data_IF_450327519215
#
_entry.id   IF_450327519215
#
_cell.length_a   1.000
_cell.length_b   1.000
_cell.length_c   1.000
_cell.angle_alpha   90.00
_cell.angle_beta   90.00
_cell.angle_gamma   90.00
#
_symmetry.space_group_name_H-M   'P 1'
#
loop_
_entity.id
_entity.type
_entity.pdbx_description
1 polymer ?
#
# COMPACT_ATOMS: atom_id res chain seq x y z
N UNK A 1 55.77 51.32 40.68
CA UNK A 1 54.72 50.20 40.68
C UNK A 1 52.98 50.61 40.84
N UNK A 2 52.84 51.11 39.16
CA UNK A 2 51.38 51.56 39.17
C UNK A 2 50.76 50.71 38.52
N UNK A 3 49.84 50.66 39.53
CA UNK A 3 48.03 49.99 39.41
C UNK A 3 47.12 50.50 38.46
N UNK A 4 47.02 50.14 37.51
CA UNK A 4 46.64 49.62 36.42
C UNK A 4 44.79 49.60 37.06
N UNK A 5 44.47 50.40 36.98
CA UNK A 5 42.90 50.35 37.26
C UNK A 5 42.14 49.87 35.95
N UNK A 6 41.37 48.81 35.02
CA UNK A 6 40.80 48.98 34.41
C UNK A 6 39.68 48.81 34.65
N UNK A 7 38.78 50.41 34.78
CA UNK A 7 37.51 51.00 34.70
C UNK A 7 36.85 50.11 33.75
N UNK A 8 36.50 48.99 34.39
CA UNK A 8 34.99 48.31 33.34
C UNK A 8 34.19 49.29 32.85
N UNK A 9 34.24 49.91 31.96
CA UNK A 9 32.75 50.68 31.44
C UNK A 9 31.64 50.01 31.08
N UNK A 10 30.70 50.26 31.83
CA UNK A 10 29.40 50.05 32.03
C UNK A 10 28.48 50.67 30.77
N UNK A 11 28.18 49.28 30.03
CA UNK A 11 27.91 49.25 28.68
C UNK A 11 26.30 50.77 28.80
N UNK A 12 26.72 51.70 27.61
CA UNK A 12 25.27 52.73 27.94
C UNK A 12 24.18 52.34 27.46
N UNK A 13 23.26 52.99 27.90
CA UNK A 13 21.69 52.53 27.74
C UNK A 13 21.69 52.57 25.93
N UNK A 14 22.13 52.88 25.63
CA UNK A 14 21.83 53.17 23.67
C UNK A 14 22.83 51.10 23.48
N UNK A 15 23.40 50.93 24.12
CA UNK A 15 24.23 49.67 23.44
C UNK A 15 23.26 48.43 23.99
N UNK A 16 22.91 48.89 25.50
CA UNK A 16 21.57 47.87 26.09
C UNK A 16 20.45 47.82 25.00
N UNK A 17 20.27 48.72 24.53
CA UNK A 17 19.18 48.54 23.47
C UNK A 17 19.21 48.03 22.47
N UNK A 18 20.08 48.58 21.57
CA UNK A 18 21.09 47.70 20.80
C UNK A 18 21.07 45.99 20.83
N UNK A 19 21.63 45.20 21.90
CA UNK A 19 21.44 44.17 22.52
C UNK A 19 20.24 43.89 22.55
N UNK A 20 19.27 44.43 23.21
CA UNK A 20 17.97 43.86 23.29
C UNK A 20 17.39 43.54 21.70
N UNK A 21 17.15 44.41 20.81
CA UNK A 21 17.09 44.52 19.59
C UNK A 21 17.18 43.61 18.71
N UNK A 22 18.74 43.30 18.69
CA UNK A 22 19.55 42.19 18.15
C UNK A 22 18.65 40.27 18.83
N UNK A 23 18.54 40.83 19.65
CA UNK A 23 18.13 39.56 20.47
C UNK A 23 16.56 39.05 20.33
N UNK A 24 15.45 40.49 20.13
CA UNK A 24 14.51 40.31 19.85
C UNK A 24 14.34 39.69 18.22
N UNK A 25 14.91 40.18 17.48
CA UNK A 25 15.31 40.16 15.87
C UNK A 25 15.58 38.48 15.74
N UNK A 26 16.41 37.79 16.93
CA UNK A 26 17.41 36.60 16.74
C UNK A 26 15.58 35.81 17.06
N UNK A 27 14.80 36.02 18.32
CA UNK A 27 13.73 35.33 19.12
C UNK A 27 12.68 35.26 17.63
N UNK A 28 12.41 36.31 17.31
CA UNK A 28 11.35 36.68 15.81
C UNK A 28 11.84 35.82 14.76
N UNK A 29 12.98 35.29 14.63
CA UNK A 29 13.14 34.78 13.25
C UNK A 29 13.26 32.66 13.38
N UNK A 30 13.93 33.04 14.65
CA UNK A 30 13.54 31.79 15.22
C UNK A 30 12.31 30.93 15.47
N UNK A 31 11.13 31.96 15.99
CA UNK A 31 9.68 31.97 16.11
C UNK A 31 9.58 31.51 14.23
N UNK A 32 9.69 32.45 13.50
CA UNK A 32 9.13 31.93 12.22
C UNK A 32 9.72 30.82 11.67
N UNK A 33 11.42 30.80 11.86
CA UNK A 33 11.67 28.98 11.79
C UNK A 33 10.94 27.72 11.87
N UNK A 34 10.68 27.81 12.89
CA UNK A 34 9.70 26.94 13.92
C UNK A 34 8.57 26.63 13.10
N UNK A 35 7.88 27.71 12.96
CA UNK A 35 6.40 27.66 12.38
C UNK A 35 6.55 27.24 10.76
N UNK A 36 7.41 27.48 9.99
CA UNK A 36 8.39 26.85 8.90
C UNK A 36 8.03 25.57 9.00
N UNK A 37 9.02 25.23 9.92
CA UNK A 37 9.26 23.29 10.69
C UNK A 37 7.22 22.98 10.70
N UNK A 38 7.25 23.33 11.33
CA UNK A 38 5.33 22.67 11.81
C UNK A 38 4.77 22.23 10.55
N UNK A 39 4.68 23.53 9.72
CA UNK A 39 3.88 23.84 8.51
C UNK A 39 4.58 22.27 7.82
N UNK A 40 5.57 22.46 7.29
CA UNK A 40 6.49 21.46 6.48
C UNK A 40 6.11 19.98 7.06
N UNK A 41 6.31 20.10 8.53
CA UNK A 41 5.99 18.99 8.85
C UNK A 41 4.15 18.03 8.92
N UNK A 42 3.63 19.01 9.37
CA UNK A 42 1.92 18.91 9.03
C UNK A 42 1.64 18.52 7.36
N UNK A 43 2.41 18.91 6.44
CA UNK A 43 1.71 19.11 5.12
C UNK A 43 2.43 17.54 4.77
N UNK A 44 3.74 17.45 4.95
CA UNK A 44 4.30 16.07 4.35
C UNK A 44 4.11 14.42 5.31
N UNK A 45 4.24 14.79 6.84
CA UNK A 45 4.00 13.59 7.37
C UNK A 45 2.22 13.65 7.70
N UNK A 46 1.34 14.26 8.21
CA UNK A 46 0.19 14.04 8.20
C UNK A 46 -0.76 14.01 6.59
N UNK A 47 0.09 13.87 5.79
CA UNK A 47 -0.69 13.65 4.52
C UNK A 47 -1.40 12.10 4.75
N UNK A 48 -1.96 11.84 4.53
CA UNK A 48 -2.46 10.31 4.56
C UNK A 48 -2.40 9.62 2.71
N UNK A 49 -1.47 9.07 2.35
CA UNK A 49 -1.48 8.75 1.09
C UNK A 49 -2.40 7.15 1.14
N UNK A 50 -3.03 6.84 -0.08
CA UNK A 50 -3.18 5.52 -0.11
C UNK A 50 -2.37 4.32 -0.85
N UNK A 51 -2.61 3.36 0.42
CA UNK A 51 -1.76 2.38 0.41
C UNK A 51 -1.75 1.63 -0.82
N UNK A 52 -0.71 0.82 -1.38
CA UNK A 52 -0.47 0.01 -2.64
C UNK A 52 -1.22 -1.22 -2.58
N UNK A 53 -1.54 -2.03 -3.24
CA UNK A 53 -2.49 -3.28 -2.84
C UNK A 53 -2.49 -3.80 -4.33
N UNK A 54 -1.55 -5.31 -4.53
CA UNK A 54 -1.37 -6.11 -5.44
C UNK A 54 -1.08 -7.63 -5.36
N UNK A 55 -1.57 -8.53 -6.35
CA UNK A 55 -1.00 -9.88 -6.06
C UNK A 55 0.66 -10.18 -6.78
N UNK A 56 1.25 -10.96 -5.94
CA UNK A 56 2.25 -10.94 -6.30
C UNK A 56 2.65 -12.77 -6.99
N UNK A 57 3.79 -12.88 -7.14
CA UNK A 57 3.77 -14.73 -8.06
C UNK A 57 3.68 -15.41 -6.91
N UNK A 58 1.68 -16.35 -7.84
CA UNK A 58 1.32 -17.38 -7.66
C UNK A 58 2.40 -18.79 -7.47
N UNK A 59 2.02 -19.41 -6.79
CA UNK A 59 2.62 -20.66 -6.37
C UNK A 59 0.98 -21.72 -6.72
N UNK A 60 1.31 -22.51 -7.82
CA UNK A 60 0.20 -23.06 -8.10
C UNK A 60 0.46 -24.74 -7.62
N UNK A 61 -0.30 -25.02 -7.19
CA UNK A 61 -0.39 -26.19 -6.14
C UNK A 61 -1.15 -27.29 -7.36
N UNK A 62 -1.96 -27.61 -7.77
CA UNK A 62 -3.07 -28.54 -8.55
C UNK A 62 -3.26 -27.22 -9.45
N UNK A 63 -3.65 -28.14 -11.08
CA UNK A 63 -4.25 -27.90 -11.85
C UNK A 63 -4.50 -28.70 -12.71
N UNK A 64 -5.98 -29.00 -13.05
CA UNK A 64 -7.01 -30.26 -13.42
C UNK A 64 -7.61 -29.65 -15.15
N UNK A 65 -7.42 -30.24 -16.08
CA UNK A 65 -8.11 -29.97 -16.89
C UNK A 65 -8.50 -30.88 -17.45
N UNK A 66 -10.25 -31.27 -17.37
CA UNK A 66 -11.59 -32.16 -18.11
C UNK A 66 -11.31 -32.31 -19.15
N UNK A 67 -11.48 -33.26 -19.72
CA UNK A 67 -12.10 -33.89 -21.59
C UNK A 67 -13.19 -33.00 -21.10
N UNK A 68 -13.93 -32.36 -21.01
CA UNK A 68 -14.70 -31.34 -21.47
C UNK A 68 -14.19 -29.99 -20.95
N UNK A 69 -14.57 -28.89 -21.34
CA UNK A 69 -13.67 -27.56 -21.44
C UNK A 69 -13.94 -27.37 -19.87
N UNK A 70 -13.28 -27.67 -18.96
CA UNK A 70 -13.39 -27.28 -17.69
C UNK A 70 -12.16 -27.49 -16.94
N UNK A 71 -12.11 -26.88 -16.20
CA UNK A 71 -10.60 -26.70 -15.36
C UNK A 71 -10.98 -26.58 -13.50
N UNK A 72 -10.04 -27.02 -12.15
CA UNK A 72 -10.23 -26.93 -11.55
C UNK A 72 -9.21 -26.58 -10.87
N UNK A 73 -8.30 -25.39 -10.15
CA UNK A 73 -7.61 -24.82 -10.16
C UNK A 73 -7.12 -24.69 -8.59
N UNK A 74 -6.01 -25.22 -7.90
CA UNK A 74 -5.86 -25.25 -6.69
C UNK A 74 -4.35 -24.25 -6.60
N UNK A 75 -4.10 -22.83 -5.61
CA UNK A 75 -3.02 -21.95 -5.97
C UNK A 75 -2.88 -21.32 -4.72
N UNK A 76 -1.82 -20.81 -4.10
CA UNK A 76 -1.21 -19.73 -3.56
C UNK A 76 -1.30 -18.34 -4.18
N UNK A 77 -1.98 -17.40 -3.81
CA UNK A 77 -1.57 -16.14 -4.23
C UNK A 77 -1.40 -15.80 -3.01
N UNK A 78 0.09 -14.51 -2.66
CA UNK A 78 0.70 -13.95 -2.02
C UNK A 78 -0.10 -12.62 -2.31
N UNK A 79 -0.67 -11.87 -1.96
CA UNK A 79 -1.40 -10.33 -1.50
C UNK A 79 -0.01 -9.73 -0.43
N UNK A 80 0.28 -8.50 -1.33
CA UNK A 80 1.46 -7.56 -1.07
C UNK A 80 0.03 -5.54 -0.46
N UNK A 81 0.07 -5.91 0.23
CA UNK A 81 -0.25 -4.39 1.21
C UNK A 81 0.89 -3.82 1.38
N UNK A 82 1.60 -2.32 0.61
CA UNK A 82 2.38 -1.54 0.83
C UNK A 82 1.65 -0.37 1.17
N UNK A 83 1.76 -0.21 2.59
CA UNK A 83 1.67 1.09 3.42
C UNK A 83 2.85 2.16 3.43
N UNK A 84 2.62 3.29 2.74
CA UNK A 84 4.07 4.33 2.40
C UNK A 84 3.28 5.60 3.72
N UNK A 85 2.81 5.31 4.34
CA UNK A 85 2.49 6.30 5.56
C UNK A 85 3.22 5.99 7.22
N UNK A 86 3.27 7.27 7.83
CA UNK A 86 4.15 7.78 8.76
C UNK A 86 2.78 7.13 9.89
N UNK A 87 2.17 6.04 9.62
CA UNK A 87 1.38 5.34 10.86
C UNK A 87 0.96 4.26 9.96
N UNK A 88 0.81 3.25 10.71
CA UNK A 88 0.11 1.89 10.72
C UNK A 88 -1.46 1.88 9.92
N UNK A 89 -1.70 1.24 8.97
CA UNK A 89 -2.68 1.15 7.40
C UNK A 89 -3.58 -0.23 8.36
N UNK A 90 -4.82 -0.08 9.11
CA UNK A 90 -4.94 -1.41 9.71
C UNK A 90 -6.52 -1.01 8.71
N UNK A 91 -6.87 -2.60 8.07
CA UNK A 91 -7.47 -3.22 7.33
C UNK A 91 -8.90 -4.10 7.37
N UNK A 92 -10.13 -3.72 7.27
CA UNK A 92 -11.19 -4.69 7.48
C UNK A 92 -11.06 -6.09 6.30
N UNK A 93 -11.96 -7.06 6.55
CA UNK A 93 -11.52 -8.48 5.82
C UNK A 93 -12.42 -7.91 4.50
N UNK A 94 -11.53 -8.46 3.35
CA UNK A 94 -12.36 -7.88 1.74
C UNK A 94 -11.96 -9.81 1.35
N UNK A 95 -12.85 -9.85 0.24
CA UNK A 95 -13.08 -10.74 -0.62
C UNK A 95 -12.23 -10.32 -2.08
N UNK A 96 -11.31 -11.29 -2.14
CA UNK A 96 -10.57 -11.12 -4.02
C UNK A 96 -11.29 -11.88 -4.65
N UNK A 97 -11.89 -11.64 -5.44
CA UNK A 97 -12.71 -12.36 -6.80
C UNK A 97 -12.12 -12.67 -8.16
N UNK A 98 -11.93 -13.86 -8.05
CA UNK A 98 -11.41 -14.48 -9.23
C UNK A 98 -12.48 -14.52 -10.23
N UNK A 99 -12.00 -13.74 -12.00
CA UNK A 99 -12.74 -13.83 -13.01
C UNK A 99 -12.47 -14.36 -13.82
N UNK A 100 -13.35 -15.02 -15.13
CA UNK A 100 -13.20 -15.94 -16.44
C UNK A 100 -13.97 -15.30 -17.23
N UNK A 101 -13.56 -14.80 -18.38
CA UNK A 101 -14.73 -14.04 -19.29
C UNK A 101 -15.60 -13.33 -18.72
N UNK A 102 -15.25 -12.54 -17.63
CA UNK A 102 -16.34 -11.63 -16.97
C UNK A 102 -17.31 -12.84 -15.61
N UNK A 103 -17.13 -14.05 -15.99
CA UNK A 103 -17.89 -14.85 -14.63
C UNK A 103 -16.91 -15.41 -13.44
N UNK A 104 -17.63 -14.85 -12.47
CA UNK A 104 -16.63 -15.55 -11.13
C UNK A 104 -16.51 -17.02 -11.24
N UNK A 105 -15.36 -17.45 -10.97
CA UNK A 105 -15.05 -18.80 -11.00
C UNK A 105 -14.19 -19.43 -9.72
N UNK A 106 -14.13 -18.33 -8.92
CA UNK A 106 -13.83 -18.84 -7.21
C UNK A 106 -13.64 -16.95 -6.53
N UNK A 107 -13.32 -17.85 -5.07
CA UNK A 107 -12.77 -16.32 -4.36
C UNK A 107 -11.98 -16.99 -3.26
N UNK A 108 -11.36 -15.92 -2.55
CA UNK A 108 -10.47 -15.73 -1.44
C UNK A 108 -10.47 -14.56 -0.51
N UNK A 109 -10.93 -15.08 0.75
CA UNK A 109 -10.88 -13.98 1.41
C UNK A 109 -10.03 -13.14 2.19
N UNK A 110 -9.14 -12.30 1.74
CA UNK A 110 -8.27 -11.15 2.92
C UNK A 110 -8.72 -11.84 4.42
N UNK A 111 -8.07 -11.66 5.52
CA UNK A 111 -8.71 -11.41 6.78
C UNK A 111 -7.92 -10.27 7.18
N UNK A 112 -8.61 -9.82 7.96
CA UNK A 112 -8.79 -7.90 9.46
C UNK A 112 -6.81 -8.27 9.24
N UNK A 113 -6.80 -7.31 9.11
CA UNK A 113 -5.20 -6.93 9.57
C UNK A 113 -4.91 -5.56 9.69
N UNK A 114 -3.29 -5.72 9.93
CA UNK A 114 -2.93 -3.98 9.81
C UNK A 114 -1.02 -4.51 9.04
N UNK A 115 -0.69 -3.30 8.01
CA UNK A 115 0.72 -2.96 7.22
C UNK A 115 0.93 -1.83 8.36
N UNK A 116 2.27 -2.16 8.82
CA UNK A 116 3.20 -1.21 9.62
C UNK A 116 2.60 0.12 9.13
N UNK A 117 3.78 1.02 9.65
CA UNK A 117 4.45 2.45 9.34
C UNK A 117 5.42 1.80 8.39
N UNK A 118 5.56 2.64 7.34
CA UNK A 118 6.76 2.33 6.00
C UNK A 118 6.82 1.16 5.90
N UNK A 119 5.82 0.27 5.81
CA UNK A 119 6.09 -1.45 5.79
C UNK A 119 5.05 -2.04 4.32
N UNK A 120 5.43 -3.07 3.94
CA UNK A 120 4.61 -3.62 3.30
C UNK A 120 4.30 -5.34 4.02
N UNK A 121 2.93 -5.77 4.06
CA UNK A 121 2.04 -6.48 4.88
C UNK A 121 2.18 -7.73 3.77
N UNK A 122 2.85 -8.92 3.96
CA UNK A 122 2.30 -9.83 3.02
C UNK A 122 1.09 -11.07 3.39
N UNK A 123 0.65 -11.07 2.78
CA UNK A 123 -0.65 -12.39 2.78
C UNK A 123 -0.48 -13.62 2.11
N UNK A 124 -0.69 -14.76 2.04
CA UNK A 124 -0.83 -15.54 1.52
C UNK A 124 -2.13 -16.06 1.79
N UNK A 125 -2.80 -16.37 0.49
CA UNK A 125 -4.02 -16.84 -0.11
C UNK A 125 -4.49 -18.24 -0.04
N UNK A 126 -5.03 -19.20 -0.24
CA UNK A 126 -5.75 -20.09 -0.55
C UNK A 126 -6.51 -20.21 -0.94
N UNK A 127 -6.27 -19.98 -3.03
CA UNK A 127 -7.38 -20.00 -3.65
C UNK A 127 -7.88 -21.41 -4.07
N UNK A 128 -9.25 -21.40 -4.57
CA UNK A 128 -9.27 -22.35 -5.29
C UNK A 128 -10.90 -21.92 -6.70
N UNK A 129 -10.42 -22.40 -7.62
CA UNK A 129 -11.17 -22.03 -9.03
C UNK A 129 -11.89 -23.35 -9.08
N UNK A 130 -13.38 -22.64 -9.87
CA UNK A 130 -13.70 -24.14 -10.59
C UNK A 130 -14.72 -23.48 -12.06
N UNK A 131 -14.73 -23.89 -13.03
CA UNK A 131 -15.03 -23.54 -14.05
C UNK A 131 -17.22 -24.32 -14.17
N UNK A 132 -17.25 -24.59 -12.85
CA UNK A 132 -18.60 -25.45 -13.03
C UNK A 132 -19.32 -24.54 -13.02
N UNK A 133 -19.22 -22.70 -12.72
CA UNK A 133 -20.15 -21.74 -12.96
C UNK A 133 -20.29 -21.22 -14.28
N UNK A 134 -19.34 -21.69 -15.84
CA UNK A 134 -19.43 -20.73 -16.57
C UNK A 134 -20.95 -21.40 -17.78
N UNK A 135 -20.90 -20.07 -18.65
CA UNK A 135 -22.38 -20.62 -19.26
C UNK A 135 -21.85 -21.37 -20.49
N UNK A 136 -21.96 -22.42 -21.26
CA UNK A 136 -21.89 -23.01 -22.29
C UNK A 136 -21.30 -21.72 -23.33
N UNK A 137 -21.86 -20.85 -23.32
CA UNK A 137 -21.03 -20.25 -24.00
C UNK A 137 -19.85 -20.26 -24.08
N UNK A 138 -19.20 -20.10 -23.21
CA UNK A 138 -17.61 -19.49 -22.51
C UNK A 138 -16.86 -20.85 -23.54
N UNK A 139 -17.39 -22.20 -23.22
CA UNK A 139 -17.04 -23.78 -23.51
C UNK A 139 -16.18 -23.46 -24.49
N UNK A 140 -16.56 -22.55 -26.40
CA UNK A 140 -15.55 -22.58 -26.84
C UNK A 140 -14.36 -21.77 -26.78
N UNK A 141 -14.59 -20.89 -25.97
CA UNK A 141 -13.53 -19.82 -26.02
C UNK A 141 -12.05 -20.63 -24.95
N UNK A 142 -13.00 -21.32 -23.85
CA UNK A 142 -12.16 -21.72 -22.81
C UNK A 142 -11.48 -23.12 -23.45
N UNK A 143 -11.58 -23.85 -24.24
CA UNK A 143 -11.44 -25.06 -24.86
C UNK A 143 -10.30 -24.65 -26.17
N UNK A 144 -10.43 -23.62 -26.18
CA UNK A 144 -9.32 -22.75 -27.28
C UNK A 144 -8.29 -22.35 -26.62
N UNK A 145 -8.51 -21.90 -25.24
CA UNK A 145 -6.95 -21.26 -24.38
C UNK A 145 -6.50 -22.66 -23.90
N UNK A 146 -7.10 -23.72 -22.93
CA UNK A 146 -7.08 -24.99 -22.64
C UNK A 146 -5.76 -25.49 -23.89
N UNK A 147 -6.38 -25.36 -24.96
CA UNK A 147 -5.40 -25.86 -26.05
C UNK A 147 -4.60 -25.25 -26.50
N UNK A 148 -4.47 -24.10 -26.04
CA UNK A 148 -3.33 -23.38 -27.06
C UNK A 148 -2.08 -23.51 -25.38
N UNK A 149 -2.40 -23.86 -23.93
CA UNK A 149 -1.50 -24.10 -23.02
C UNK A 149 -1.55 -23.27 -22.22
N UNK A 150 -2.73 -21.69 -22.62
CA UNK A 150 -2.70 -20.81 -21.39
C UNK A 150 -3.94 -20.48 -20.80
N UNK A 151 -4.58 -20.19 -19.76
CA UNK A 151 -5.57 -20.04 -19.11
C UNK A 151 -5.47 -17.95 -18.54
N UNK A 152 -6.32 -17.33 -18.68
CA UNK A 152 -6.34 -15.73 -18.44
C UNK A 152 -7.14 -15.80 -17.71
N UNK A 153 -6.96 -15.21 -16.09
CA UNK A 153 -7.83 -14.77 -15.30
C UNK A 153 -7.92 -13.34 -14.73
N UNK A 154 -8.83 -13.09 -14.54
CA UNK A 154 -8.94 -11.93 -13.90
C UNK A 154 -8.81 -11.79 -12.35
N UNK A 155 -8.38 -10.79 -11.20
CA UNK A 155 -8.80 -10.92 -10.24
C UNK A 155 -8.77 -9.74 -9.71
N UNK A 156 -9.81 -9.50 -8.63
CA UNK A 156 -10.31 -8.27 -8.75
C UNK A 156 -10.82 -8.50 -6.55
N UNK A 157 -10.62 -6.90 -6.11
CA UNK A 157 -10.47 -6.76 -4.81
C UNK A 157 -10.37 -4.90 -4.37
N UNK A 158 -11.59 -4.76 -3.48
CA UNK A 158 -11.49 -3.68 -3.02
C UNK A 158 -11.14 -3.43 -1.30
N UNK A 159 -9.84 -3.26 -0.98
CA UNK A 159 -9.15 -3.30 0.82
C UNK A 159 -9.62 -1.86 1.03
N UNK A 160 -10.46 -1.85 2.64
CA UNK A 160 -10.85 -0.69 2.88
C UNK A 160 -10.39 -0.63 4.50
N UNK A 161 -9.76 0.52 4.80
CA UNK A 161 -9.34 0.76 6.05
C UNK A 161 -9.24 2.08 6.91
N UNK A 162 -8.15 2.60 7.47
CA UNK A 162 -7.84 3.15 8.41
C UNK A 162 -6.57 3.37 8.32
N UNK A 163 -5.67 4.15 7.85
CA UNK A 163 -4.60 5.08 8.41
C UNK A 163 -4.64 5.95 9.60
N UNK A 164 -3.66 5.25 10.69
CA UNK A 164 -3.46 6.18 11.43
C UNK A 164 -2.57 6.79 11.96
N UNK A 165 -2.49 8.16 11.60
CA UNK A 165 -1.15 8.97 11.88
C UNK A 165 -0.82 9.50 13.01
N UNK A 166 -0.11 9.28 13.44
CA UNK A 166 0.41 10.33 14.79
C UNK A 166 -0.64 9.81 16.18
N UNK A 167 -0.84 8.09 15.84
CA UNK A 167 -2.10 7.71 16.77
C UNK A 167 -3.31 8.25 16.94
N UNK A 168 -3.37 9.74 16.35
CA UNK A 168 -4.67 10.84 16.94
C UNK A 168 -5.52 11.14 15.80
N UNK A 169 -4.82 11.34 14.57
CA UNK A 169 -5.26 11.34 13.35
C UNK A 169 -5.75 9.67 12.36
N UNK A 170 -7.00 9.24 12.55
CA UNK A 170 -7.72 8.31 11.42
C UNK A 170 -8.21 9.26 10.26
N UNK A 171 -7.47 8.64 9.08
CA UNK A 171 -8.45 8.70 7.37
C UNK A 171 -8.68 7.26 7.02
N UNK A 172 -9.82 7.38 6.39
CA UNK A 172 -10.50 6.31 5.67
C UNK A 172 -9.94 6.02 4.48
N UNK A 173 -9.02 5.17 4.25
CA UNK A 173 -8.63 5.06 2.86
C UNK A 173 -9.02 3.58 2.05
N UNK A 174 -9.39 3.56 1.12
CA UNK A 174 -9.74 2.47 0.27
C UNK A 174 -8.58 2.05 -1.20
N UNK A 175 -8.43 1.29 -1.13
CA UNK A 175 -7.59 0.49 -2.61
C UNK A 175 -8.25 -0.44 -2.99
N UNK A 176 -8.02 -0.37 -4.58
CA UNK A 176 -8.59 -1.20 -5.82
C UNK A 176 -7.19 -2.22 -5.96
N UNK A 177 -7.50 -3.37 -6.51
CA UNK A 177 -7.09 -3.87 -7.30
C UNK A 177 -7.50 -4.87 -8.38
N UNK A 178 -7.28 -4.62 -9.65
CA UNK A 178 -7.32 -4.93 -10.49
C UNK A 178 -6.24 -5.66 -11.71
N UNK A 179 -6.51 -6.89 -11.52
CA UNK A 179 -5.03 -7.87 -11.57
C UNK A 179 -4.91 -9.19 -13.21
N UNK A 180 -4.63 -8.70 -14.13
CA UNK A 180 -4.90 -10.06 -15.17
C UNK A 180 -3.73 -10.88 -14.94
N UNK A 181 -3.66 -12.15 -14.94
CA UNK A 181 -2.96 -13.18 -14.78
C UNK A 181 -3.19 -14.14 -15.43
N UNK A 182 -1.96 -14.59 -16.92
CA UNK A 182 -1.56 -15.63 -17.40
C UNK A 182 -1.02 -16.57 -16.77
N UNK A 183 -1.56 -17.79 -17.01
CA UNK A 183 -1.72 -19.09 -16.43
C UNK A 183 -0.65 -20.30 -17.61
N UNK A 184 0.07 -20.55 -17.65
CA UNK A 184 0.42 -21.18 -18.25
C UNK A 184 -0.05 -23.00 -18.01
N UNK A 185 -0.69 -23.44 -18.86
CA UNK A 185 -1.58 -24.08 -18.22
C UNK A 185 -0.79 -25.91 -18.44
N UNK A 186 0.38 -25.92 -19.23
CA UNK A 186 0.84 -27.18 -19.31
C UNK A 186 2.40 -27.56 -18.41
N UNK A 187 2.60 -26.09 -17.85
CA UNK A 187 4.10 -25.99 -17.39
C UNK A 187 3.54 -25.84 -15.91
N UNK A 188 2.19 -25.53 -15.81
CA UNK A 188 1.61 -25.48 -14.14
C UNK A 188 1.79 -23.70 -13.26
N UNK A 189 2.68 -23.08 -14.51
CA UNK A 189 3.32 -22.22 -13.83
C UNK A 189 2.49 -20.21 -14.24
N UNK A 190 2.55 -19.45 -13.14
CA UNK A 190 2.61 -18.51 -13.80
C UNK A 190 3.33 -17.19 -14.65
N UNK A 191 2.35 -17.26 -15.98
CA UNK A 191 2.97 -16.30 -17.01
C UNK A 191 3.44 -14.83 -16.54
N UNK A 192 2.50 -14.19 -16.61
CA UNK A 192 2.72 -12.92 -16.23
C UNK A 192 1.27 -12.82 -15.15
N UNK A 193 1.59 -11.57 -14.55
CA UNK A 193 0.57 -10.74 -14.15
C UNK A 193 1.10 -9.14 -13.95
N UNK A 194 -0.41 -8.51 -14.43
CA UNK A 194 -0.50 -7.46 -14.77
C UNK A 194 -1.29 -6.42 -13.86
N UNK A 195 -1.40 -5.46 -13.72
CA UNK A 195 -2.15 -5.13 -12.61
C UNK A 195 -2.21 -3.54 -12.99
#
# INVERSE_FOLDING_TARGET
MAIKNDAESLPSHEEKRKKRMKWAAYIAAFAVFQVLVIVVFVLVIMKARTPKFRVGTLQINSLETTQAPSFNASFVAPIRVKNNNFGPFKYDSANVSFTYGGVQVGEAMIPKSKANFMSTKKINLDVKLSADKLPSSANSTLSGELKSGFLTLMSEATLSGKVEVMIIFKKKKSTKMNCTMEINVTQKMLKSVTC
#
